data_IF_502533966554
#
_entry.id   IF_502533966554
#
_cell.length_a   1.000
_cell.length_b   1.000
_cell.length_c   1.000
_cell.angle_alpha   90.00
_cell.angle_beta   90.00
_cell.angle_gamma   90.00
#
_symmetry.space_group_name_H-M   'P 1'
#
loop_
_entity.id
_entity.type
_entity.pdbx_description
1 polymer ?
#
# COMPACT_ATOMS: atom_id res chain seq x y z
N UNK A 1 0.95 -8.73 17.55
CA UNK A 1 0.56 -7.49 17.55
C UNK A 1 2.22 -7.08 16.47
N UNK A 2 1.89 -6.14 15.43
CA UNK A 2 2.85 -5.60 15.05
C UNK A 2 2.76 -3.96 14.45
N UNK A 3 3.76 -3.43 15.01
CA UNK A 3 3.68 -1.90 15.00
C UNK A 3 3.85 -1.50 13.54
N UNK A 4 2.41 -0.93 12.50
CA UNK A 4 2.62 -0.48 11.29
C UNK A 4 2.83 1.41 11.16
N UNK A 5 3.89 1.91 10.52
CA UNK A 5 4.31 3.22 11.20
C UNK A 5 4.69 3.71 9.45
N UNK A 6 3.66 4.01 8.37
CA UNK A 6 3.51 4.42 7.34
C UNK A 6 3.03 5.29 6.79
N UNK A 7 3.18 6.38 7.06
CA UNK A 7 2.22 7.92 6.96
C UNK A 7 1.95 8.41 6.00
N UNK A 8 2.96 7.99 5.04
CA UNK A 8 2.77 8.58 3.24
C UNK A 8 1.71 7.80 3.11
N UNK A 9 1.61 6.45 3.41
CA UNK A 9 0.17 5.62 2.33
C UNK A 9 -0.71 5.62 3.13
N UNK A 10 -0.38 6.40 4.64
CA UNK A 10 -1.37 6.52 5.70
C UNK A 10 -2.01 5.41 6.49
N UNK A 11 -1.26 4.73 6.18
CA UNK A 11 -1.39 3.07 7.26
C UNK A 11 -0.32 2.93 8.89
N UNK A 12 -0.98 3.88 9.64
CA UNK A 12 -0.36 4.41 11.27
C UNK A 12 -1.16 3.12 11.91
N UNK A 13 -0.45 2.63 13.13
CA UNK A 13 -1.18 2.04 13.86
C UNK A 13 -1.02 0.43 14.22
N UNK A 14 -1.53 -0.52 15.10
CA UNK A 14 -1.40 -1.77 15.67
C UNK A 14 -2.04 -2.66 15.08
N UNK A 15 -1.23 -3.49 14.19
CA UNK A 15 -1.77 -4.52 13.14
C UNK A 15 -1.78 -6.09 13.84
N UNK A 16 -3.07 -6.75 14.03
CA UNK A 16 -2.78 -7.79 14.90
C UNK A 16 -2.58 -9.49 14.26
N UNK A 17 -2.02 -9.38 12.96
CA UNK A 17 -1.83 -10.60 12.12
C UNK A 17 -2.48 -11.63 12.34
N UNK A 18 -3.69 -11.71 12.03
CA UNK A 18 -4.39 -12.83 12.68
C UNK A 18 -4.74 -14.04 11.62
N UNK A 19 -5.20 -15.19 11.65
CA UNK A 19 -4.88 -16.21 10.97
C UNK A 19 -5.31 -15.80 9.65
N UNK A 20 -6.59 -15.34 9.22
CA UNK A 20 -6.88 -15.27 8.20
C UNK A 20 -6.38 -13.87 7.31
N UNK A 21 -5.45 -13.22 8.27
CA UNK A 21 -4.54 -12.27 7.72
C UNK A 21 -3.55 -12.72 7.26
N UNK A 22 -2.70 -13.45 7.75
CA UNK A 22 -1.37 -14.50 7.59
C UNK A 22 -1.92 -15.11 6.60
N UNK A 23 -3.02 -15.53 6.75
CA UNK A 23 -3.23 -16.66 5.24
C UNK A 23 -3.47 -15.74 3.62
N UNK A 24 -4.32 -14.76 3.74
CA UNK A 24 -3.91 -13.71 2.64
C UNK A 24 -2.73 -12.90 2.62
N UNK A 25 -1.99 -12.82 3.64
CA UNK A 25 -0.68 -12.51 3.30
C UNK A 25 0.62 -13.78 2.24
N UNK A 26 0.18 -15.00 3.06
CA UNK A 26 0.79 -15.59 1.96
C UNK A 26 0.06 -15.82 0.42
N UNK A 27 -0.78 -15.40 -0.26
CA UNK A 27 -1.30 -15.20 -1.29
C UNK A 27 -0.96 -13.84 -1.70
N UNK A 28 -0.62 -12.70 -1.31
CA UNK A 28 -0.27 -11.41 -1.18
C UNK A 28 1.14 -11.64 -2.01
N UNK A 29 2.07 -12.06 -1.33
CA UNK A 29 3.35 -12.52 -1.44
C UNK A 29 3.88 -12.47 -2.66
N UNK A 30 3.56 -13.40 -2.87
CA UNK A 30 4.34 -14.32 -4.57
C UNK A 30 3.45 -13.49 -5.60
N UNK A 31 2.01 -12.94 -5.71
CA UNK A 31 1.71 -11.88 -6.50
C UNK A 31 2.17 -10.21 -6.86
N UNK A 32 3.13 -9.90 -5.35
CA UNK A 32 3.74 -8.22 -5.67
C UNK A 32 5.18 -8.59 -6.66
N UNK A 33 5.14 -7.90 -7.23
CA UNK A 33 5.99 -7.05 -8.62
C UNK A 33 7.17 -7.00 -8.39
N UNK A 34 8.39 -7.78 -8.58
CA UNK A 34 9.79 -7.25 -7.91
C UNK A 34 10.31 -6.16 -8.02
N UNK A 35 10.92 -5.67 -6.66
CA UNK A 35 11.75 -4.46 -6.58
C UNK A 35 12.25 -4.01 -8.04
N UNK A 36 12.07 -2.45 -7.80
CA UNK A 36 13.20 -2.31 -8.82
C UNK A 36 14.34 -2.14 -8.76
N UNK A 37 15.29 -2.68 -9.62
CA UNK A 37 17.05 -2.50 -9.32
C UNK A 37 17.34 -1.27 -8.93
N UNK A 38 18.97 -1.25 -8.37
CA UNK A 38 19.61 -0.34 -7.68
C UNK A 38 19.20 0.47 -8.87
N UNK A 39 19.35 2.35 -9.07
CA UNK A 39 19.56 2.91 -10.15
C UNK A 39 18.64 2.82 -11.32
N UNK A 40 17.71 1.97 -10.71
CA UNK A 40 16.35 2.45 -11.77
C UNK A 40 15.76 3.43 -12.39
N UNK A 41 15.41 4.31 -13.20
CA UNK A 41 14.74 5.09 -13.78
C UNK A 41 13.94 5.82 -13.02
N UNK A 42 13.45 6.53 -13.23
CA UNK A 42 12.04 7.34 -12.22
C UNK A 42 10.57 6.69 -13.01
N UNK A 43 10.66 6.72 -14.40
CA UNK A 43 9.37 5.94 -14.36
C UNK A 43 9.13 4.59 -14.19
N UNK A 44 10.51 3.43 -14.45
CA UNK A 44 10.11 2.14 -13.92
C UNK A 44 10.11 2.02 -12.52
N UNK A 45 10.54 2.69 -11.44
CA UNK A 45 10.56 3.13 -9.98
C UNK A 45 8.92 3.14 -9.85
N UNK A 46 8.38 3.97 -10.35
CA UNK A 46 7.10 4.73 -10.22
C UNK A 46 6.08 3.53 -10.97
N UNK A 47 6.28 2.94 -12.18
CA UNK A 47 6.09 2.19 -12.36
C UNK A 47 5.39 0.56 -11.49
N UNK A 48 6.80 0.68 -10.94
CA UNK A 48 6.56 -0.78 -9.73
C UNK A 48 5.89 -0.66 -8.73
N UNK A 49 6.25 0.77 -7.94
CA UNK A 49 5.38 1.05 -6.26
C UNK A 49 3.80 1.16 -7.25
N UNK A 50 3.43 1.86 -8.14
CA UNK A 50 1.90 1.84 -8.45
C UNK A 50 1.35 0.20 -8.46
N UNK A 51 2.18 -0.99 -9.20
CA UNK A 51 1.96 -1.93 -9.46
C UNK A 51 1.54 -2.42 -8.12
N UNK A 52 2.79 -2.63 -6.87
CA UNK A 52 2.47 -3.02 -6.11
C UNK A 52 1.30 -3.08 -5.28
N UNK A 53 1.13 -1.59 -5.09
CA UNK A 53 -0.05 -1.10 -4.49
C UNK A 53 -1.63 -1.30 -5.37
N UNK A 54 -1.67 -1.25 -6.16
CA UNK A 54 -2.84 -1.57 -7.34
C UNK A 54 -3.05 -3.35 -6.76
N UNK A 55 -1.73 -4.14 -6.95
CA UNK A 55 -2.03 -6.30 -6.62
C UNK A 55 -2.21 -5.71 -5.01
N UNK A 56 -1.91 -5.06 -4.61
CA UNK A 56 -2.64 -5.16 -3.09
C UNK A 56 -3.90 -4.93 -2.70
N UNK A 57 -4.60 -3.84 -3.06
CA UNK A 57 -6.01 -3.66 -3.68
C UNK A 57 -6.82 -4.34 -3.62
N UNK A 58 -6.14 -4.86 -5.55
CA UNK A 58 -7.36 -5.77 -5.75
C UNK A 58 -7.35 -6.96 -5.46
N UNK A 59 -5.76 -7.66 -4.63
CA UNK A 59 -6.13 -9.24 -3.95
C UNK A 59 -6.90 -9.04 -2.40
N UNK A 60 -6.72 -7.97 -2.19
CA UNK A 60 -7.23 -7.83 -0.94
C UNK A 60 -8.97 -7.61 -1.05
N UNK A 61 -9.66 -6.88 -1.86
CA UNK A 61 -10.53 -6.66 -2.51
C UNK A 61 -11.95 -8.18 -3.09
N UNK A 62 -10.42 -9.12 -3.61
CA UNK A 62 -11.08 -10.17 -4.46
C UNK A 62 -11.18 -11.56 -3.39
N UNK A 63 -9.89 -11.59 -2.50
CA UNK A 63 -9.54 -12.74 -1.56
C UNK A 63 -9.95 -12.40 -0.12
N UNK A 64 -10.58 -10.91 0.55
CA UNK A 64 -10.21 -10.64 1.49
C UNK A 64 -11.85 -11.06 2.08
N UNK A 65 -12.63 -11.80 1.67
CA UNK A 65 -14.03 -12.43 2.37
C UNK A 65 -13.69 -13.47 3.83
N UNK A 66 -12.48 -13.41 3.63
CA UNK A 66 -12.06 -14.40 5.13
C UNK A 66 -12.37 -13.89 6.32
N UNK A 67 -11.51 -12.61 6.17
CA UNK A 67 -11.09 -11.36 7.01
C UNK A 67 -12.24 -11.07 7.89
N UNK A 68 -13.90 -11.07 7.29
CA UNK A 68 -14.26 -10.81 7.53
C UNK A 68 -15.32 -12.08 8.87
N UNK A 69 -15.28 -13.16 8.47
CA UNK A 69 -15.33 -14.09 9.35
C UNK A 69 -15.04 -14.49 10.65
N UNK A 70 -13.51 -14.29 10.43
CA UNK A 70 -13.07 -14.18 11.77
C UNK A 70 -12.87 -13.18 12.67
N UNK A 71 -13.48 -12.02 12.25
CA UNK A 71 -13.71 -10.81 13.29
C UNK A 71 -15.15 -10.61 13.81
N UNK A 72 -16.23 -11.93 13.68
CA UNK A 72 -17.35 -12.01 14.10
C UNK A 72 -18.30 -10.95 13.31
N UNK A 73 -18.10 -9.60 12.63
CA UNK A 73 -18.94 -8.89 12.34
C UNK A 73 -18.70 -7.46 11.94
N UNK A 74 -17.89 -7.02 13.38
CA UNK A 74 -17.55 -5.84 13.70
C UNK A 74 -15.89 -5.42 13.41
N UNK A 75 -15.80 -4.49 12.41
CA UNK A 75 -15.20 -3.70 11.84
C UNK A 75 -15.07 -2.57 12.06
N UNK A 76 -15.24 -2.26 13.20
CA UNK A 76 -15.19 -0.71 13.71
C UNK A 76 -13.62 -0.29 13.68
N UNK A 77 -13.04 0.41 12.59
CA UNK A 77 -12.02 0.95 12.94
C UNK A 77 -11.51 1.51 14.01
N UNK A 78 -10.62 0.64 15.17
CA UNK A 78 -10.24 1.09 16.25
C UNK A 78 -9.53 2.27 16.08
N UNK A 79 -9.47 3.65 16.74
CA UNK A 79 -8.29 4.52 16.32
C UNK A 79 -6.99 3.56 16.98
N UNK A 80 -5.69 4.22 15.87
CA UNK A 80 -4.82 3.15 16.15
C UNK A 80 -4.66 1.76 15.97
N UNK A 81 -5.49 1.11 15.06
CA UNK A 81 -5.37 -0.20 14.94
C UNK A 81 -5.34 -0.23 13.60
N UNK A 82 -5.01 -1.30 12.57
CA UNK A 82 -4.63 -1.75 11.26
C UNK A 82 -5.04 -2.86 11.42
N UNK A 83 -5.84 -3.26 10.21
CA UNK A 83 -6.53 -4.08 9.83
C UNK A 83 -6.58 -3.82 8.02
N UNK A 84 -5.91 -5.49 7.51
CA UNK A 84 -6.06 -5.67 6.37
C UNK A 84 -7.07 -5.29 5.24
N UNK A 85 -8.47 -5.17 5.86
CA UNK A 85 -9.56 -4.58 5.62
C UNK A 85 -9.59 -3.38 5.06
N UNK A 86 -8.70 -2.73 5.65
CA UNK A 86 -9.21 -1.34 5.48
C UNK A 86 -8.05 -0.45 4.68
N UNK A 87 -6.99 -1.12 4.44
CA UNK A 87 -5.76 -0.80 3.64
C UNK A 87 -6.64 -0.71 2.00
N UNK A 88 -7.11 -1.20 1.27
CA UNK A 88 -7.35 -0.83 -0.38
C UNK A 88 -8.12 0.17 0.20
N UNK A 89 -8.87 0.76 0.99
CA UNK A 89 -9.36 1.99 1.20
C UNK A 89 -8.32 3.24 1.13
N UNK A 90 -7.46 2.56 2.52
CA UNK A 90 -6.40 4.22 2.26
C UNK A 90 -5.66 3.66 1.11
N UNK A 91 -5.51 2.57 0.53
CA UNK A 91 -4.38 2.85 -0.48
C UNK A 91 -5.42 3.68 -2.23
N UNK A 92 -6.57 3.64 -1.58
CA UNK A 92 -7.43 4.05 -2.99
C UNK A 92 -7.44 5.48 -2.99
N UNK A 93 -7.54 6.26 -1.54
CA UNK A 93 -6.94 7.68 -1.46
C UNK A 93 -6.64 7.94 -1.54
N UNK A 94 -5.19 7.23 -1.40
CA UNK A 94 -4.10 7.62 -1.61
C UNK A 94 -3.63 8.15 -3.12
N UNK A 95 -4.00 6.70 -3.91
CA UNK A 95 -3.95 7.34 -5.66
C UNK A 95 -4.60 8.45 -5.51
N UNK A 96 -6.17 8.98 -5.29
CA UNK A 96 -6.59 9.91 -5.51
C UNK A 96 -5.83 11.09 -4.68
N UNK A 97 -4.88 11.26 -4.36
CA UNK A 97 -5.00 11.98 -3.70
C UNK A 97 -3.28 12.57 -4.50
N UNK A 98 -2.43 11.65 -5.20
CA UNK A 98 -1.08 11.31 -5.76
C UNK A 98 -1.75 12.26 -7.20
N UNK A 99 -3.34 11.24 -8.07
CA UNK A 99 -3.93 12.05 -8.95
C UNK A 99 -4.11 13.54 -8.89
N UNK A 100 -4.69 13.90 -7.79
CA UNK A 100 -4.92 15.31 -7.94
C UNK A 100 -3.88 16.45 -7.76
N UNK A 101 -2.61 15.89 -6.82
CA UNK A 101 -1.35 16.88 -6.97
C UNK A 101 -1.06 17.03 -8.11
N UNK A 102 -0.59 15.91 -8.79
CA UNK A 102 -0.31 15.89 -10.04
C UNK A 102 -1.22 16.45 -11.38
N UNK A 103 -2.50 16.34 -11.54
CA UNK A 103 -2.86 17.20 -12.42
C UNK A 103 -3.08 18.46 -12.07
N UNK A 104 -2.42 19.05 -10.70
CA UNK A 104 -2.84 20.25 -10.34
C UNK A 104 -1.40 20.77 -10.82
N UNK A 105 -0.93 19.91 -10.29
CA UNK A 105 1.16 20.52 -10.46
C UNK A 105 1.23 20.75 -12.36
N UNK A 106 0.62 19.48 -12.90
CA UNK A 106 0.37 19.49 -14.08
C UNK A 106 0.19 20.86 -14.81
N UNK A 107 -0.98 21.54 -14.49
CA UNK A 107 -1.78 22.76 -14.94
C UNK A 107 -1.30 24.23 -14.41
N UNK A 108 -0.90 23.66 -13.31
CA UNK A 108 0.00 25.55 -12.73
C UNK A 108 1.66 25.51 -13.48
N UNK A 109 2.54 24.23 -13.98
CA UNK A 109 3.77 24.23 -14.07
C UNK A 109 3.92 23.47 -15.16
N UNK A 110 3.16 23.15 -15.88
CA UNK A 110 3.32 22.12 -17.25
C UNK A 110 3.85 20.74 -17.11
N UNK A 111 3.98 20.06 -17.33
CA UNK A 111 4.82 18.78 -17.75
C UNK A 111 5.56 18.28 -16.84
N UNK A 112 6.21 19.39 -16.81
CA UNK A 112 8.12 19.19 -15.88
C UNK A 112 7.60 19.48 -14.20
N UNK A 113 6.27 19.92 -13.99
CA UNK A 113 6.02 20.54 -12.59
C UNK A 113 4.85 19.12 -12.27
N UNK A 114 4.57 18.22 -12.97
CA UNK A 114 3.72 17.06 -12.50
C UNK A 114 5.03 16.21 -12.70
N UNK A 115 6.23 15.70 -13.54
CA UNK A 115 6.99 15.17 -13.08
C UNK A 115 7.57 15.17 -11.85
N UNK A 116 8.09 16.54 -11.69
CA UNK A 116 8.62 16.55 -10.04
C UNK A 116 7.40 16.31 -8.72
N UNK A 117 6.10 16.67 -9.10
CA UNK A 117 5.30 15.75 -8.18
C UNK A 117 5.51 14.53 -7.80
N UNK A 118 5.65 13.53 -9.52
CA UNK A 118 6.02 12.10 -9.20
C UNK A 118 7.18 11.38 -8.83
N UNK A 119 7.88 12.29 -8.65
CA UNK A 119 9.38 12.01 -8.34
C UNK A 119 9.64 12.38 -7.14
N UNK A 120 9.30 13.35 -6.56
CA UNK A 120 9.19 13.75 -4.86
C UNK A 120 8.08 12.83 -4.26
N UNK A 121 6.84 12.24 -4.88
CA UNK A 121 5.61 11.13 -4.12
C UNK A 121 6.99 9.60 -3.87
N UNK A 122 7.48 9.14 -5.33
CA UNK A 122 8.29 7.80 -5.40
C UNK A 122 9.40 7.93 -4.24
N UNK A 123 10.15 9.15 -4.53
CA UNK A 123 11.09 9.39 -3.09
C UNK A 123 10.71 8.84 -1.97
N UNK A 124 9.23 9.93 -1.81
CA UNK A 124 8.75 9.62 -0.35
C UNK A 124 8.00 7.95 0.38
N UNK A 125 7.46 7.33 -0.94
CA UNK A 125 6.39 6.41 -0.83
C UNK A 125 7.45 5.07 -0.79
N UNK A 126 8.28 5.30 -1.69
CA UNK A 126 9.14 3.84 -1.92
C UNK A 126 9.68 3.18 -0.50
N UNK A 127 10.24 4.15 0.74
CA UNK A 127 10.55 2.94 1.59
C UNK A 127 9.29 2.62 2.27
N UNK A 128 7.98 3.37 1.78
CA UNK A 128 7.28 2.76 2.57
C UNK A 128 6.63 1.28 2.45
N UNK A 129 6.51 1.55 0.94
CA UNK A 129 6.40 0.40 -0.13
C UNK A 129 7.22 -0.97 0.44
N UNK A 130 8.35 -0.82 0.22
CA UNK A 130 9.38 -1.81 0.97
C UNK A 130 8.78 -2.33 1.99
N UNK A 131 8.52 -1.56 3.38
CA UNK A 131 8.52 -1.84 4.77
C UNK A 131 6.89 -2.60 4.34
N UNK A 132 6.52 -2.12 3.93
CA UNK A 132 4.86 -2.77 3.39
C UNK A 132 4.96 -4.22 3.23
N UNK A 133 5.77 -4.76 2.02
CA UNK A 133 6.36 -5.92 1.23
C UNK A 133 7.05 -6.50 2.48
N UNK A 134 7.95 -6.01 3.46
CA UNK A 134 8.40 -6.62 4.42
C UNK A 134 7.47 -7.04 5.66
N UNK A 135 6.60 -6.48 5.57
CA UNK A 135 5.53 -6.58 6.98
C UNK A 135 4.51 -7.60 6.23
N UNK A 136 4.20 -8.08 5.12
CA UNK A 136 3.17 -8.47 4.69
C UNK A 136 4.28 -10.37 4.76
N UNK A 137 5.42 -10.25 4.30
CA UNK A 137 6.15 -10.72 3.86
C UNK A 137 6.58 -11.98 5.56
N UNK A 138 6.90 -11.06 6.41
CA UNK A 138 6.68 -10.97 8.03
C UNK A 138 5.58 -12.05 8.28
N UNK A 139 4.25 -11.71 7.77
CA UNK A 139 3.18 -11.92 8.64
C UNK A 139 2.78 -13.21 7.44
N UNK A 140 3.00 -13.31 6.53
CA UNK A 140 3.17 -14.79 5.63
C UNK A 140 3.97 -15.59 6.15
N UNK A 141 5.05 -15.92 6.23
CA UNK A 141 6.22 -16.36 6.71
C UNK A 141 5.92 -17.43 8.37
N UNK A 142 5.22 -16.11 9.69
CA UNK A 142 4.22 -16.70 10.78
C UNK A 142 3.53 -17.75 10.56
#
# INVERSE_FOLDING_TARGET
MVYVDLPELGLEGDWAVTDAERALARRIVPLLPAEPAPGADMATRWSALQSTLSTLIDVIRTEGSGLFEERGGSHTSQPGTITMIEMPFTLARWFNEVGQRHQLATSMKGVAGGNAVLAELTAEVEPEVAELRRLLTAAAGT
#
